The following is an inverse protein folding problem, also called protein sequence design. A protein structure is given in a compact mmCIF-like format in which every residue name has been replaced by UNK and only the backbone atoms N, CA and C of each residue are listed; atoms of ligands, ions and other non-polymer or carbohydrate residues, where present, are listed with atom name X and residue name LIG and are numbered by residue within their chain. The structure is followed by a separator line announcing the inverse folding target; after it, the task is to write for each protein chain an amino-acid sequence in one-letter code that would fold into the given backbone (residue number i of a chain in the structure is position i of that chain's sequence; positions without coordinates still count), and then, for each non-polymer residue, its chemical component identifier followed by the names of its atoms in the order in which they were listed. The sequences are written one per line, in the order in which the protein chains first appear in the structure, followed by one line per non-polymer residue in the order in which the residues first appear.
data_IF_129900532753
#
_entry.id   IF_129900532753
#
_cell.length_a   1.000
_cell.length_b   1.000
_cell.length_c   1.000
_cell.angle_alpha   90.00
_cell.angle_beta   90.00
_cell.angle_gamma   90.00
#
_symmetry.space_group_name_H-M   'P 1'
#
loop_
_entity.id
_entity.type
_entity.pdbx_description
1 polymer ?
#
# COMPACT_ATOMS: atom_id res chain seq x y z
N UNK A 1 -24.36 -35.22 -44.62
CA UNK A 1 -25.10 -35.26 -43.25
C UNK A 1 -23.71 -34.49 -42.39
N UNK A 2 -22.39 -35.17 -42.28
CA UNK A 2 -21.28 -34.84 -41.58
C UNK A 2 -21.02 -33.45 -41.98
N UNK A 3 -21.12 -32.84 -43.34
CA UNK A 3 -20.96 -31.56 -42.89
C UNK A 3 -21.54 -30.33 -42.92
N UNK A 4 -22.84 -30.46 -42.95
CA UNK A 4 -23.54 -29.23 -42.04
C UNK A 4 -23.32 -29.61 -41.01
N UNK A 5 -23.31 -30.62 -39.96
CA UNK A 5 -23.71 -30.60 -38.51
C UNK A 5 -21.78 -30.07 -38.65
N UNK A 6 -21.07 -29.93 -38.80
CA UNK A 6 -19.35 -29.45 -38.62
C UNK A 6 -19.51 -28.05 -39.14
N UNK A 7 -20.21 -27.41 -40.25
CA UNK A 7 -20.78 -26.18 -40.29
C UNK A 7 -21.45 -25.38 -39.10
N UNK A 8 -22.48 -26.28 -38.86
CA UNK A 8 -23.19 -25.29 -37.31
C UNK A 8 -22.17 -25.60 -35.94
N UNK A 9 -21.22 -26.44 -36.18
CA UNK A 9 -20.23 -26.77 -34.42
C UNK A 9 -19.15 -25.51 -34.94
N UNK A 10 -18.90 -25.33 -36.25
CA UNK A 10 -17.70 -23.99 -36.68
C UNK A 10 -18.39 -22.59 -35.79
N UNK A 11 -19.62 -22.50 -36.86
CA UNK A 11 -20.04 -21.15 -36.21
C UNK A 11 -20.59 -20.80 -34.44
N UNK A 12 -20.70 -22.24 -33.88
CA UNK A 12 -20.98 -21.82 -32.65
C UNK A 12 -19.93 -21.49 -31.73
N UNK A 13 -18.60 -22.89 -32.47
CA UNK A 13 -17.00 -21.94 -31.55
C UNK A 13 -16.72 -20.46 -32.10
N UNK A 14 -17.17 -20.29 -32.93
CA UNK A 14 -16.61 -19.18 -33.62
C UNK A 14 -17.70 -17.99 -32.80
N UNK A 15 -18.68 -18.05 -32.16
CA UNK A 15 -19.40 -17.67 -31.31
C UNK A 15 -19.07 -17.36 -29.93
N UNK A 16 -18.64 -18.59 -29.53
CA UNK A 16 -17.78 -18.74 -28.13
C UNK A 16 -16.35 -18.57 -27.81
N UNK A 17 -15.84 -18.20 -29.19
CA UNK A 17 -14.50 -17.41 -28.94
C UNK A 17 -14.72 -15.84 -29.38
N UNK A 18 -15.85 -15.38 -29.66
CA UNK A 18 -15.80 -14.00 -29.90
C UNK A 18 -16.70 -13.91 -28.67
N UNK A 19 -17.38 -14.39 -27.74
CA UNK A 19 -17.83 -14.14 -26.49
C UNK A 19 -16.56 -13.97 -25.66
N UNK A 20 -15.40 -15.08 -25.18
CA UNK A 20 -14.52 -15.32 -24.80
C UNK A 20 -13.54 -13.91 -24.93
N UNK A 21 -13.35 -13.09 -26.29
CA UNK A 21 -12.35 -12.41 -26.67
C UNK A 21 -13.02 -11.36 -26.10
N UNK A 22 -14.25 -11.00 -26.28
CA UNK A 22 -15.10 -9.42 -25.51
C UNK A 22 -14.98 -9.58 -23.75
N UNK A 23 -15.23 -10.98 -23.48
CA UNK A 23 -14.67 -11.12 -21.84
C UNK A 23 -13.75 -10.67 -21.74
N UNK A 24 -12.16 -10.74 -22.04
CA UNK A 24 -11.25 -11.19 -22.19
C UNK A 24 -10.60 -9.58 -21.95
N UNK A 25 -11.45 -8.96 -22.77
CA UNK A 25 -11.44 -7.36 -23.27
C UNK A 25 -11.83 -6.59 -22.37
N UNK A 26 -12.86 -6.91 -21.87
CA UNK A 26 -13.88 -6.09 -21.20
C UNK A 26 -13.25 -6.23 -19.56
N UNK A 27 -13.54 -7.33 -19.25
CA UNK A 27 -13.06 -8.09 -17.84
C UNK A 27 -11.74 -8.58 -17.13
N UNK A 28 -10.97 -8.78 -18.24
CA UNK A 28 -9.13 -8.96 -17.82
C UNK A 28 -8.47 -7.98 -17.95
N UNK A 29 -8.68 -7.52 -19.32
CA UNK A 29 -7.50 -6.54 -19.79
C UNK A 29 -7.50 -5.37 -18.80
N UNK A 30 -8.64 -4.66 -18.32
CA UNK A 30 -8.08 -3.65 -17.73
C UNK A 30 -7.58 -4.24 -16.46
N UNK A 31 -7.55 -5.14 -15.81
CA UNK A 31 -7.71 -5.91 -14.60
C UNK A 31 -5.50 -5.88 -15.17
N UNK A 32 -5.37 -6.38 -15.91
CA UNK A 32 -3.62 -6.46 -16.21
C UNK A 32 -3.03 -4.97 -15.73
N UNK A 33 -3.68 -3.58 -16.12
CA UNK A 33 -3.34 -2.25 -15.74
C UNK A 33 -3.21 -2.15 -14.11
N UNK A 34 -3.86 -2.53 -13.46
CA UNK A 34 -3.66 -2.88 -12.06
C UNK A 34 -2.63 -3.54 -11.72
N UNK A 35 -2.43 -4.62 -11.68
CA UNK A 35 -0.84 -5.38 -11.90
C UNK A 35 -0.35 -5.03 -12.18
N UNK A 36 0.31 -4.36 -13.39
CA UNK A 36 1.56 -3.90 -13.39
C UNK A 36 1.55 -2.22 -12.80
N UNK A 37 0.59 -1.71 -12.22
CA UNK A 37 0.49 -0.08 -11.81
C UNK A 37 0.82 -0.56 -10.49
N UNK A 38 -0.04 -1.93 -9.28
CA UNK A 38 0.69 -2.06 -8.08
C UNK A 38 2.09 -2.87 -8.64
N UNK A 39 2.73 -2.99 -9.12
CA UNK A 39 4.01 -4.17 -9.09
C UNK A 39 4.94 -2.75 -9.20
N UNK A 40 4.77 -1.78 -10.47
CA UNK A 40 5.83 -0.99 -10.39
C UNK A 40 5.80 -0.06 -9.22
N UNK A 41 4.56 0.60 -8.66
CA UNK A 41 4.96 1.31 -7.49
C UNK A 41 5.26 0.69 -6.37
N UNK A 42 4.85 -0.77 -6.02
CA UNK A 42 5.65 -1.71 -5.05
C UNK A 42 6.84 -1.48 -4.87
N UNK A 43 7.85 -2.09 -6.17
CA UNK A 43 9.01 -2.14 -6.78
C UNK A 43 9.74 -0.85 -6.64
N UNK A 44 9.26 0.73 -7.20
CA UNK A 44 9.77 1.82 -6.85
C UNK A 44 9.73 2.18 -5.37
N UNK A 45 8.59 1.92 -4.45
CA UNK A 45 9.02 2.18 -2.96
C UNK A 45 10.19 0.91 -2.07
N UNK A 46 9.70 -0.20 -2.58
CA UNK A 46 11.10 -0.77 -2.18
C UNK A 46 12.43 -0.87 -2.55
N UNK A 47 12.61 -0.47 -3.69
CA UNK A 47 13.78 0.29 -4.13
C UNK A 47 14.58 0.95 -3.72
N UNK A 48 13.72 2.44 -4.35
CA UNK A 48 14.58 3.41 -3.72
C UNK A 48 14.15 4.41 -2.42
N UNK A 49 13.58 3.54 -1.75
CA UNK A 49 13.03 4.15 -0.60
C UNK A 49 13.72 3.14 0.72
N UNK A 50 13.48 2.35 0.56
CA UNK A 50 14.21 1.08 1.51
C UNK A 50 15.32 0.30 1.03
N UNK A 51 15.37 0.33 -0.21
CA UNK A 51 17.09 -0.25 -0.91
C UNK A 51 17.21 -1.43 -1.16
N UNK A 52 15.74 -2.05 -1.06
CA UNK A 52 15.42 -3.49 -1.02
C UNK A 52 15.76 -3.80 -2.69
N UNK A 53 16.57 -5.21 -2.83
CA UNK A 53 16.54 -5.97 -4.19
C UNK A 53 15.27 -6.26 -4.75
N UNK A 54 15.00 -5.95 -5.90
CA UNK A 54 14.39 -6.21 -6.64
C UNK A 54 13.84 -7.69 -6.30
N UNK A 55 14.50 -9.06 -6.14
CA UNK A 55 14.36 -10.28 -5.54
C UNK A 55 13.59 -10.49 -4.30
N UNK A 56 13.87 -9.39 -3.67
CA UNK A 56 13.35 -9.36 -2.17
C UNK A 56 12.21 -8.82 -2.27
N UNK A 57 11.74 -7.89 -3.17
CA UNK A 57 10.33 -7.34 -3.22
C UNK A 57 9.34 -7.87 -3.60
N UNK A 58 9.66 -8.60 -4.65
CA UNK A 58 8.96 -9.70 -5.77
C UNK A 58 8.87 -11.02 -4.74
N UNK A 59 9.59 -11.71 -3.98
CA UNK A 59 9.09 -12.68 -3.43
C UNK A 59 8.78 -12.15 -1.63
N UNK A 60 8.33 -10.75 -1.24
CA UNK A 60 7.75 -10.44 -0.39
C UNK A 60 6.46 -9.41 -0.64
N UNK A 61 6.46 -8.43 -1.57
CA UNK A 61 5.74 -7.52 -1.43
C UNK A 61 4.81 -7.76 -2.54
N UNK A 62 5.01 -8.78 -3.52
CA UNK A 62 4.67 -8.63 -4.88
C UNK A 62 3.70 -9.88 -4.80
N UNK A 63 4.44 -11.02 -4.05
CA UNK A 63 4.02 -12.48 -3.56
C UNK A 63 2.69 -12.23 -3.51
N UNK A 64 1.60 -12.26 -4.22
CA UNK A 64 0.26 -11.53 -4.05
C UNK A 64 -0.23 -12.16 -5.59
N UNK A 65 -1.42 -13.01 -5.23
CA UNK A 65 -2.16 -13.51 -6.46
C UNK A 65 -2.12 -12.42 -7.58
N UNK A 66 -2.02 -12.96 -8.88
CA UNK A 66 -1.97 -12.31 -9.90
C UNK A 66 -0.47 -11.00 -10.14
N UNK A 67 -0.09 -10.83 -8.94
CA UNK A 67 0.72 -9.59 -8.69
C UNK A 67 2.02 -10.03 -9.32
N UNK A 68 2.45 -11.70 -9.37
CA UNK A 68 3.91 -12.04 -9.78
C UNK A 68 3.86 -12.46 -11.05
N UNK A 69 2.68 -12.24 -12.16
CA UNK A 69 2.61 -12.02 -13.54
C UNK A 69 3.25 -10.68 -14.37
N UNK A 70 3.56 -9.88 -13.38
CA UNK A 70 4.23 -8.62 -13.65
C UNK A 70 5.66 -8.73 -13.55
N UNK A 71 6.44 -8.17 -14.58
CA UNK A 71 8.04 -8.27 -14.60
C UNK A 71 8.07 -7.20 -14.97
N UNK A 72 9.39 -6.61 -13.85
CA UNK A 72 9.93 -5.48 -13.23
C UNK A 72 10.98 -4.77 -14.01
N UNK A 73 11.43 -3.69 -14.56
CA UNK A 73 12.68 -3.30 -14.91
C UNK A 73 12.81 -1.86 -14.18
N UNK A 74 13.93 -1.78 -13.35
CA UNK A 74 14.38 -0.59 -12.52
C UNK A 74 15.39 -0.18 -13.43
N UNK A 75 15.19 1.46 -13.90
CA UNK A 75 16.18 2.33 -14.23
C UNK A 75 16.76 2.90 -12.95
N UNK A 76 18.10 2.97 -12.86
CA UNK A 76 18.71 3.47 -11.22
C UNK A 76 19.22 5.13 -11.74
N UNK A 77 19.39 5.28 -12.99
CA UNK A 77 19.79 6.52 -13.48
C UNK A 77 18.74 7.45 -13.73
N UNK A 78 17.80 7.10 -14.03
CA UNK A 78 16.37 8.01 -13.79
C UNK A 78 15.50 7.78 -12.79
N UNK A 79 15.92 7.03 -12.06
CA UNK A 79 14.64 6.37 -10.76
C UNK A 79 13.99 6.27 -10.63
N UNK A 80 13.29 5.46 -11.94
CA UNK A 80 12.22 4.94 -12.08
C UNK A 80 12.01 3.08 -12.02
N UNK A 81 10.72 2.79 -12.24
CA UNK A 81 10.65 1.32 -12.39
C UNK A 81 9.24 1.77 -13.34
N UNK A 82 9.59 0.38 -14.77
CA UNK A 82 8.26 0.02 -15.62
C UNK A 82 8.30 -1.30 -15.04
N UNK A 83 6.82 -1.63 -15.33
CA UNK A 83 6.15 -2.89 -15.08
C UNK A 83 5.06 -3.58 -16.37
N UNK A 84 5.22 -4.88 -16.48
CA UNK A 84 4.25 -5.13 -17.59
C UNK A 84 3.64 -6.58 -17.39
N UNK A 85 2.39 -6.86 -17.47
CA UNK A 85 1.83 -8.05 -17.34
C UNK A 85 2.04 -9.09 -18.74
N UNK A 86 3.03 -9.74 -18.33
CA UNK A 86 3.05 -10.62 -20.08
C UNK A 86 3.24 -10.18 -21.25
N UNK A 87 4.23 -8.62 -21.11
CA UNK A 87 4.35 -7.54 -21.91
C UNK A 87 3.32 -6.53 -22.73
N UNK A 88 2.46 -6.97 -21.35
CA UNK A 88 1.12 -5.92 -21.86
C UNK A 88 0.94 -4.92 -20.79
N UNK A 89 0.33 -3.92 -21.29
CA UNK A 89 -0.19 -2.78 -19.99
C UNK A 89 0.60 -2.19 -19.23
N UNK A 90 2.03 -1.53 -20.02
CA UNK A 90 3.10 -0.95 -19.18
C UNK A 90 2.71 -0.06 -18.07
N UNK A 91 2.92 0.05 -17.15
CA UNK A 91 2.99 1.43 -16.27
C UNK A 91 4.42 1.97 -15.37
N UNK A 92 4.87 2.92 -15.07
CA UNK A 92 5.52 3.28 -14.38
C UNK A 92 5.15 4.35 -13.31
N UNK A 93 6.07 3.94 -12.41
CA UNK A 93 6.59 4.45 -11.61
C UNK A 93 7.73 4.73 -11.22
N UNK A 94 7.78 6.13 -10.94
CA UNK A 94 8.69 7.55 -10.58
C UNK A 94 9.54 7.64 -8.85
N UNK A 95 10.67 7.41 -8.70
CA UNK A 95 10.88 8.46 -7.78
C UNK A 95 11.18 9.38 -7.48
N UNK A 96 10.60 10.18 -6.91
CA UNK A 96 11.53 11.77 -6.47
C UNK A 96 11.67 12.24 -5.21
N UNK A 97 12.99 12.48 -5.03
CA UNK A 97 13.61 12.31 -3.78
C UNK A 97 12.52 13.65 -2.62
N UNK A 98 12.86 13.37 -1.06
CA UNK A 98 11.78 14.16 -0.33
C UNK A 98 10.12 13.77 -0.66
N UNK A 99 9.72 13.43 -1.62
CA UNK A 99 8.26 12.87 -2.03
C UNK A 99 8.08 11.36 -2.24
N UNK A 100 8.75 10.64 -2.26
CA UNK A 100 8.80 9.07 -2.51
C UNK A 100 8.31 8.64 -3.68
N UNK A 101 7.83 7.27 -4.09
CA UNK A 101 7.68 7.04 -5.16
C UNK A 101 6.51 7.14 -5.52
N UNK A 102 6.01 7.10 -6.72
CA UNK A 102 4.60 7.59 -7.49
C UNK A 102 4.38 7.01 -8.89
N UNK A 103 2.92 6.39 -9.23
CA UNK A 103 2.52 5.75 -10.07
C UNK A 103 2.19 7.05 -10.97
N UNK A 104 2.66 6.99 -12.29
CA UNK A 104 2.60 8.44 -13.22
C UNK A 104 1.52 8.03 -14.30
N UNK A 105 0.58 8.68 -14.72
CA UNK A 105 0.03 8.93 -15.62
C UNK A 105 0.68 9.28 -17.12
N UNK A 106 0.31 9.36 -18.40
CA UNK A 106 0.47 9.31 -20.23
C UNK A 106 0.86 10.46 -20.02
N UNK A 107 0.33 11.65 -19.12
CA UNK A 107 -0.20 12.66 -19.41
C UNK A 107 0.80 13.65 -18.70
N UNK A 108 1.98 12.53 -17.49
CA UNK A 108 2.48 13.22 -16.24
C UNK A 108 4.15 13.71 -16.77
N UNK A 109 4.12 15.39 -17.37
CA UNK A 109 4.82 15.84 -17.25
C UNK A 109 6.31 15.87 -16.16
N UNK A 110 6.96 14.76 -16.43
CA UNK A 110 8.65 14.38 -15.46
C UNK A 110 9.53 15.56 -15.56
N UNK A 111 9.62 16.77 -15.88
CA UNK A 111 10.31 17.89 -16.82
C UNK A 111 10.12 18.69 -15.32
N UNK A 112 8.65 18.85 -14.83
CA UNK A 112 7.88 19.84 -13.80
C UNK A 112 8.73 19.95 -12.74
N UNK A 113 9.29 21.22 -12.25
CA UNK A 113 10.41 20.95 -10.60
C UNK A 113 9.07 20.61 -10.22
N UNK A 114 8.87 20.09 -9.28
CA UNK A 114 8.37 19.69 -8.03
C UNK A 114 8.75 20.81 -6.28
N UNK A 115 8.24 20.78 -5.43
CA UNK A 115 8.49 21.61 -4.25
C UNK A 115 8.95 20.03 -3.34
N UNK A 116 10.17 20.42 -2.87
CA UNK A 116 10.76 19.09 -1.77
C UNK A 116 10.06 19.75 -0.29
N UNK A 117 9.35 19.01 0.48
CA UNK A 117 8.61 19.85 1.95
C UNK A 117 9.99 19.67 2.43
N UNK A 118 10.60 21.09 2.94
CA UNK A 118 11.77 21.47 4.07
C UNK A 118 11.13 20.46 5.82
N UNK A 119 11.85 19.83 5.86
CA UNK A 119 11.85 18.50 6.86
C UNK A 119 12.38 19.49 8.33
N UNK A 120 12.19 19.43 9.30
CA UNK A 120 12.32 20.26 10.50
C UNK A 120 12.97 19.10 11.11
N UNK A 121 14.93 18.85 11.26
CA UNK A 121 15.16 17.71 12.53
C UNK A 121 14.62 18.21 13.56
N UNK A 122 13.77 17.98 14.46
CA UNK A 122 13.41 17.65 15.65
C UNK A 122 14.38 16.99 16.02
N UNK A 123 15.71 17.78 16.93
CA UNK A 123 16.94 16.90 17.86
C UNK A 123 16.36 17.50 19.48
N UNK A 124 15.04 16.42 20.01
CA UNK A 124 14.95 15.91 21.47
C UNK A 124 16.14 15.53 21.98
N UNK A 125 16.85 15.36 22.84
CA UNK A 125 17.25 15.01 23.99
C UNK A 125 16.36 13.80 24.25
N UNK A 126 15.60 13.40 24.08
CA UNK A 126 14.71 12.54 24.80
C UNK A 126 14.32 11.42 24.25
N UNK A 127 14.38 10.31 24.88
CA UNK A 127 14.17 8.45 24.46
C UNK A 127 12.80 8.38 23.60
N UNK A 128 12.82 7.71 22.85
CA UNK A 128 11.67 7.13 22.29
C UNK A 128 10.41 6.94 23.60
N UNK A 129 8.80 7.24 23.46
CA UNK A 129 8.50 7.56 22.18
C UNK A 129 8.45 9.14 22.20
N UNK A 130 9.02 9.79 23.45
CA UNK A 130 8.40 11.13 23.17
C UNK A 130 10.07 11.72 22.60
N UNK A 131 11.70 11.46 22.21
CA UNK A 131 12.23 11.66 21.31
C UNK A 131 12.63 10.82 20.48
N UNK A 132 14.19 11.01 19.93
CA UNK A 132 14.94 10.00 18.59
C UNK A 132 15.79 9.38 19.64
N UNK A 133 15.96 9.62 21.17
CA UNK A 133 16.91 8.92 21.70
C UNK A 133 16.66 7.78 21.68
N UNK A 134 17.45 6.44 21.39
CA UNK A 134 17.15 5.08 22.09
C UNK A 134 16.56 4.94 23.24
N UNK A 135 15.47 4.20 23.27
CA UNK A 135 14.82 3.50 24.50
C UNK A 135 15.62 3.37 25.42
N UNK A 136 14.85 3.74 26.95
CA UNK A 136 15.85 3.48 28.14
C UNK A 136 15.07 1.79 28.31
N UNK A 137 16.34 0.53 29.04
CA UNK A 137 15.84 -0.14 28.95
C UNK A 137 14.98 -0.23 30.37
N UNK A 138 13.99 -0.76 30.80
CA UNK A 138 12.93 -0.99 31.71
C UNK A 138 12.19 -2.44 31.89
N UNK A 139 12.40 -2.78 32.93
CA UNK A 139 11.98 -4.22 33.41
C UNK A 139 11.05 -3.42 34.13
N UNK A 140 9.65 -4.15 34.24
CA UNK A 140 8.34 -3.81 35.08
C UNK A 140 8.42 -5.55 35.62
N UNK A 141 7.94 -5.31 36.95
CA UNK A 141 7.88 -6.66 38.17
C UNK A 141 6.83 -7.28 37.83
N UNK A 142 5.91 -6.89 37.17
CA UNK A 142 4.43 -7.31 36.25
C UNK A 142 4.61 -7.58 35.38
N UNK A 143 5.19 -8.00 34.53
CA UNK A 143 5.48 -8.50 33.13
C UNK A 143 6.41 -9.73 33.39
N UNK A 144 5.73 -10.82 32.64
CA UNK A 144 6.42 -12.17 32.35
C UNK A 144 6.75 -12.26 31.13
N UNK A 145 8.22 -11.60 31.20
CA UNK A 145 9.10 -11.79 29.82
C UNK A 145 9.36 -13.00 29.37
N UNK A 146 8.92 -14.20 29.83
CA UNK A 146 9.23 -15.30 29.32
C UNK A 146 7.91 -15.67 28.33
N UNK A 147 6.90 -15.13 28.77
CA UNK A 147 5.98 -15.75 28.30
C UNK A 147 5.59 -14.28 26.84
N UNK A 148 5.96 -13.38 27.52
CA UNK A 148 6.07 -11.80 26.21
C UNK A 148 7.10 -12.70 25.34
N UNK A 149 8.22 -13.20 25.30
CA UNK A 149 9.30 -13.30 24.35
C UNK A 149 8.66 -14.28 23.38
N UNK A 150 8.17 -15.91 24.08
CA UNK A 150 7.64 -16.37 23.27
C UNK A 150 6.58 -16.34 22.26
N UNK A 151 5.28 -15.19 22.99
CA UNK A 151 4.63 -14.92 21.97
C UNK A 151 5.10 -13.94 21.10
N UNK A 152 5.92 -12.73 21.33
CA UNK A 152 6.66 -12.69 20.22
C UNK A 152 7.21 -13.26 18.83
N UNK A 153 8.10 -14.19 19.65
CA UNK A 153 8.88 -15.51 18.90
C UNK A 153 7.70 -16.09 17.69
N UNK A 154 6.44 -16.70 18.50
CA UNK A 154 5.01 -16.84 17.93
C UNK A 154 4.65 -15.79 16.75
N UNK A 155 4.61 -14.93 16.57
CA UNK A 155 4.63 -13.73 15.76
C UNK A 155 4.96 -14.22 14.75
N UNK A 156 6.16 -14.33 14.44
CA UNK A 156 7.14 -14.66 13.25
C UNK A 156 6.86 -16.06 12.71
N UNK A 157 7.19 -16.24 11.30
CA UNK A 157 6.88 -17.90 10.43
C UNK A 157 8.37 -18.20 10.95
N UNK A 158 8.13 -19.34 11.23
CA UNK A 158 8.82 -20.58 11.52
C UNK A 158 9.54 -21.02 9.93
N UNK A 159 10.82 -21.34 10.27
CA UNK A 159 11.65 -21.75 9.08
C UNK A 159 10.91 -22.33 8.25
N UNK A 160 10.65 -22.09 6.50
CA UNK A 160 10.28 -22.78 5.30
C UNK A 160 8.70 -22.26 5.41
N UNK A 161 8.25 -21.85 6.62
CA UNK A 161 6.68 -21.29 6.16
C UNK A 161 6.58 -19.45 5.61
N UNK A 162 5.61 -19.39 5.43
CA UNK A 162 4.98 -18.31 4.62
C UNK A 162 3.65 -17.59 5.16
N UNK A 163 3.53 -17.91 6.42
CA UNK A 163 1.73 -17.92 6.90
C UNK A 163 1.57 -16.35 6.87
N UNK A 164 2.55 -15.54 7.95
CA UNK A 164 2.07 -14.84 8.49
C UNK A 164 2.88 -13.37 8.07
N UNK A 165 4.04 -13.63 7.60
CA UNK A 165 5.15 -12.88 6.91
C UNK A 165 5.23 -11.43 7.56
N UNK A 166 5.12 -11.84 8.94
CA UNK A 166 5.63 -10.84 9.83
C UNK A 166 6.55 -9.87 9.66
N UNK A 167 7.08 -8.84 9.59
CA UNK A 167 8.70 -7.83 9.71
C UNK A 167 9.04 -7.80 10.94
N UNK A 168 7.83 -6.90 11.74
CA UNK A 168 8.65 -6.75 13.03
C UNK A 168 7.24 -6.86 14.14
N UNK A 169 7.54 -6.71 15.21
CA UNK A 169 6.97 -6.53 16.24
C UNK A 169 7.66 -5.86 17.30
N UNK A 170 6.60 -4.88 17.75
CA UNK A 170 7.00 -3.89 18.56
C UNK A 170 5.91 -3.83 19.68
N UNK A 171 6.19 -4.28 21.33
CA UNK A 171 5.44 -3.91 22.10
C UNK A 171 5.50 -3.29 23.25
N UNK A 172 4.67 -1.89 23.75
CA UNK A 172 5.28 -0.96 24.38
C UNK A 172 4.33 -0.87 25.71
N UNK A 173 4.64 -0.68 26.88
CA UNK A 173 3.76 -0.49 27.80
C UNK A 173 4.15 0.72 29.11
N UNK A 174 3.25 1.56 29.04
CA UNK A 174 3.75 2.03 29.85
C UNK A 174 4.77 3.86 29.16
N UNK A 175 4.36 3.54 28.07
CA UNK A 175 5.78 4.08 27.13
C UNK A 175 6.83 3.79 27.13
N UNK A 176 7.43 2.58 27.44
CA UNK A 176 8.75 1.48 27.59
C UNK A 176 8.43 0.50 26.26
N UNK A 177 9.37 0.60 25.21
CA UNK A 177 9.32 -0.59 24.66
C UNK A 177 9.70 -1.63 25.60
N UNK A 178 9.03 -2.94 25.34
CA UNK A 178 9.20 -4.09 26.98
C UNK A 178 9.87 -5.29 26.07
N UNK A 179 9.22 -5.22 24.45
CA UNK A 179 9.52 -6.40 23.05
C UNK A 179 9.71 -5.83 21.80
N UNK A 180 10.56 -5.93 20.96
CA UNK A 180 11.00 -5.53 19.89
C UNK A 180 11.71 -6.55 19.50
N UNK A 181 11.27 -6.93 17.86
CA UNK A 181 12.21 -8.12 17.28
C UNK A 181 11.46 -7.82 15.58
N UNK A 182 13.11 -8.04 14.93
CA UNK A 182 12.52 -7.99 13.67
C UNK A 182 12.60 -9.62 12.68
N UNK A 183 12.11 -9.73 11.86
CA UNK A 183 12.49 -10.63 10.79
C UNK A 183 14.08 -10.33 10.37
N UNK A 184 14.34 -11.58 9.44
CA UNK A 184 15.61 -11.58 9.28
C UNK A 184 15.24 -10.41 7.80
N UNK A 185 16.53 -9.89 7.14
CA UNK A 185 17.12 -8.53 6.53
C UNK A 185 15.57 -7.31 6.97
N UNK A 186 15.01 -7.45 8.23
CA UNK A 186 14.24 -5.55 8.57
C UNK A 186 15.11 -5.41 9.95
N UNK A 187 15.06 -3.98 10.29
CA UNK A 187 15.86 -3.63 11.57
C UNK A 187 14.82 -2.34 11.85
N UNK A 188 15.16 -1.99 12.73
CA UNK A 188 14.89 -0.68 13.32
C UNK A 188 14.16 0.71 12.77
N UNK A 189 15.32 0.78 11.71
CA UNK A 189 15.42 1.55 10.42
C UNK A 189 14.91 1.46 8.97
N UNK A 190 14.19 0.09 9.29
CA UNK A 190 13.60 -0.39 8.17
C UNK A 190 12.67 0.62 7.64
N UNK A 191 12.32 0.92 6.28
CA UNK A 191 11.08 1.57 6.11
C UNK A 191 10.18 1.09 5.41
N UNK A 192 8.81 0.43 5.90
CA UNK A 192 8.19 -0.46 5.75
C UNK A 192 6.75 0.30 5.21
N UNK A 193 6.04 -0.24 4.13
CA UNK A 193 4.96 0.34 3.39
C UNK A 193 3.82 0.61 4.68
N UNK A 194 2.93 1.25 4.95
CA UNK A 194 1.92 1.13 5.96
C UNK A 194 0.77 1.02 5.58
N UNK A 195 0.36 0.96 4.36
CA UNK A 195 -1.03 0.60 3.49
C UNK A 195 -1.95 1.13 4.63
N UNK A 196 -3.26 0.56 5.19
CA UNK A 196 -4.08 1.52 5.76
C UNK A 196 -3.81 1.53 7.10
N UNK A 197 -2.55 1.75 7.72
CA UNK A 197 -2.35 2.60 8.69
C UNK A 197 -1.56 3.75 8.41
N UNK A 198 -1.83 4.25 7.34
CA UNK A 198 -1.52 5.98 6.61
C UNK A 198 -2.97 6.10 7.16
N UNK A 199 -4.13 5.75 7.18
CA UNK A 199 -5.54 6.30 7.61
C UNK A 199 -5.41 6.88 9.14
N UNK A 200 -4.57 6.45 10.35
CA UNK A 200 -4.68 6.85 11.37
C UNK A 200 -3.60 8.20 11.36
N UNK A 201 -2.74 8.09 10.73
CA UNK A 201 -2.01 9.77 10.36
C UNK A 201 -2.55 10.46 9.49
N UNK A 202 -3.60 10.45 8.87
CA UNK A 202 -4.55 11.11 8.12
C UNK A 202 -5.56 11.57 9.47
N UNK A 203 -5.94 10.73 10.36
CA UNK A 203 -6.93 11.05 10.96
C UNK A 203 -5.99 12.05 12.32
N UNK A 204 -5.25 11.65 12.92
CA UNK A 204 -4.13 12.53 13.67
C UNK A 204 -4.23 14.10 12.89
N UNK A 205 -4.12 14.03 11.48
CA UNK A 205 -3.33 15.25 10.82
C UNK A 205 -5.00 16.15 11.02
N UNK A 206 -5.89 15.80 10.60
CA UNK A 206 -7.27 16.54 10.92
C UNK A 206 -6.82 16.99 12.72
N UNK A 207 -6.58 15.90 13.64
CA UNK A 207 -6.66 16.10 14.72
C UNK A 207 -5.83 17.84 14.98
N UNK A 208 -4.61 17.61 14.57
CA UNK A 208 -3.73 18.76 14.33
C UNK A 208 -4.46 19.88 14.15
N UNK A 209 -4.92 19.98 12.89
CA UNK A 209 -5.69 20.96 12.22
C UNK A 209 -6.98 21.56 13.00
N UNK A 210 -7.55 20.30 13.72
CA UNK A 210 -8.44 20.95 15.00
C UNK A 210 -8.40 21.73 15.76
N UNK A 211 -7.32 21.14 16.37
CA UNK A 211 -6.71 21.89 17.72
C UNK A 211 -6.01 23.60 17.59
N UNK A 212 -5.17 23.35 16.19
CA UNK A 212 -5.03 24.74 15.56
C UNK A 212 -6.08 25.69 15.70
N UNK A 213 -7.43 25.45 15.48
CA UNK A 213 -8.64 26.21 15.22
C UNK A 213 -9.05 26.41 13.43
N UNK A 214 -8.19 25.47 12.66
CA UNK A 214 -7.76 25.58 11.11
C UNK A 214 -8.85 24.57 10.74
N UNK A 215 -9.59 23.60 10.68
CA UNK A 215 -10.36 22.32 10.51
C UNK A 215 -11.20 22.14 11.66
N UNK A 216 -13.12 21.64 11.44
CA UNK A 216 -13.62 21.78 12.43
C UNK A 216 -14.55 20.18 12.17
N UNK A 217 -14.46 19.00 12.18
CA UNK A 217 -14.05 17.56 11.66
C UNK A 217 -15.83 17.57 11.62
N UNK A 218 -16.42 18.28 12.98
CA UNK A 218 -17.96 18.17 13.27
C UNK A 218 -18.80 18.80 11.94
N UNK A 219 -18.10 19.97 10.84
CA UNK A 219 -19.03 19.95 10.40
C UNK A 219 -18.96 19.79 8.84
N UNK A 220 -19.86 19.45 8.11
CA UNK A 220 -19.50 19.21 6.63
C UNK A 220 -18.38 18.48 6.37
N UNK A 221 -18.37 17.32 5.46
CA UNK A 221 -17.39 17.04 4.46
C UNK A 221 -17.19 18.51 3.35
N UNK A 222 -15.99 18.72 3.04
CA UNK A 222 -15.71 20.05 2.11
C UNK A 222 -15.50 19.15 0.80
N UNK A 223 -16.69 18.37 0.46
CA UNK A 223 -16.98 17.40 -1.08
C UNK A 223 -17.78 18.49 -1.66
N UNK A 224 -17.10 18.98 -2.73
CA UNK A 224 -18.19 19.72 -3.69
C UNK A 224 -19.79 19.23 -4.18
N UNK A 225 -19.14 18.02 -4.62
CA UNK A 225 -20.34 16.95 -5.28
C UNK A 225 -21.25 17.12 -4.58
N UNK A 226 -21.05 17.15 -3.08
CA UNK A 226 -22.14 16.58 -2.58
C UNK A 226 -23.11 17.60 -1.38
N UNK A 227 -23.07 18.81 -2.15
CA UNK A 227 -23.66 20.23 -1.81
C UNK A 227 -25.20 19.61 -1.98
N UNK A 228 -25.49 19.30 -3.01
CA UNK A 228 -26.85 19.15 -3.78
C UNK A 228 -27.65 18.14 -3.19
N UNK A 229 -27.19 17.21 -2.12
CA UNK A 229 -28.15 16.21 -1.75
C UNK A 229 -27.78 15.61 -0.34
N UNK A 230 -27.99 14.73 -0.15
CA UNK A 230 -28.56 14.26 1.18
C UNK A 230 -26.66 13.98 1.98
N UNK A 231 -25.74 13.65 1.06
CA UNK A 231 -24.41 13.75 1.31
C UNK A 231 -23.67 14.57 1.99
N UNK A 232 -24.36 15.78 1.70
CA UNK A 232 -24.33 17.35 2.20
C UNK A 232 -23.86 17.42 3.73
N UNK A 233 -24.73 16.46 4.71
CA UNK A 233 -25.20 16.53 5.86
C UNK A 233 -23.77 15.14 6.48
N UNK A 234 -22.79 14.30 5.26
CA UNK A 234 -22.03 13.76 6.22
C UNK A 234 -21.07 14.38 6.90
N UNK A 235 -20.29 14.27 7.76
CA UNK A 235 -19.00 15.19 8.67
C UNK A 235 -17.70 14.45 8.29
N UNK A 236 -16.76 15.72 8.18
CA UNK A 236 -15.42 14.73 8.42
C UNK A 236 -15.47 13.77 9.15
N UNK A 237 -16.12 13.99 10.91
CA UNK A 237 -15.81 13.47 11.52
C UNK A 237 -16.97 11.63 11.41
N UNK A 238 -18.03 11.45 10.32
CA UNK A 238 -18.62 10.29 10.05
C UNK A 238 -17.61 9.86 9.03
N UNK A 239 -17.16 10.39 8.17
CA UNK A 239 -15.43 10.11 7.33
C UNK A 239 -14.68 9.43 7.97
N UNK A 240 -14.20 9.90 9.30
CA UNK A 240 -12.98 9.28 10.32
C UNK A 240 -12.91 7.92 11.02
N UNK A 241 -14.46 8.22 11.26
CA UNK A 241 -15.49 6.95 11.96
C UNK A 241 -16.00 5.68 10.91
N UNK A 242 -15.61 5.97 9.80
CA UNK A 242 -16.44 5.03 8.75
C UNK A 242 -17.60 4.90 9.08
N UNK A 243 -18.63 5.74 9.65
CA UNK A 243 -19.71 5.84 9.56
C UNK A 243 -21.00 6.49 8.71
N UNK A 244 -20.36 7.01 7.95
CA UNK A 244 -20.97 7.83 6.94
C UNK A 244 -22.05 7.34 6.03
N UNK A 245 -22.75 5.93 5.87
CA UNK A 245 -23.36 5.76 5.30
C UNK A 245 -23.69 5.66 3.89
N UNK A 246 -22.53 5.78 3.22
CA UNK A 246 -21.99 5.32 1.32
C UNK A 246 -21.90 4.17 1.46
N UNK A 247 -22.92 3.59 0.76
CA UNK A 247 -22.30 2.16 0.16
C UNK A 247 -21.12 2.40 -0.53
N UNK A 248 -20.22 1.28 -0.10
CA UNK A 248 -18.72 1.63 -0.28
C UNK A 248 -18.04 -0.09 -0.41
N UNK A 249 -17.53 -0.27 -1.98
CA UNK A 249 -16.90 -1.47 -2.05
C UNK A 249 -15.36 -2.05 -1.98
N UNK A 250 -14.83 -2.68 -1.63
CA UNK A 250 -13.42 -2.33 -1.29
C UNK A 250 -12.93 -4.05 -2.36
N UNK A 251 -13.31 -3.83 -3.16
CA UNK A 251 -12.98 -5.39 -4.09
C UNK A 251 -12.02 -4.87 -5.34
N UNK A 252 -10.82 -4.95 -4.68
CA UNK A 252 -9.21 -4.99 -5.55
C UNK A 252 -9.07 -5.34 -6.70
N UNK A 253 -9.81 -6.56 -6.97
CA UNK A 253 -9.85 -7.13 -8.42
C UNK A 253 -11.19 -6.37 -10.03
N UNK A 254 -11.65 -5.49 -9.05
CA UNK A 254 -12.43 -4.52 -10.40
C UNK A 254 -11.76 -3.44 -10.19
N UNK A 255 -12.13 -2.82 -11.37
CA UNK A 255 -11.85 -0.98 -11.95
C UNK A 255 -13.64 -0.77 -11.67
N UNK A 256 -13.31 0.40 -10.43
CA UNK A 256 -14.50 0.82 -10.19
C UNK A 256 -14.83 2.49 -10.96
#
# INVERSE_FOLDING_TARGET
QNLFTMKKIFKIFAVLLILALVYLRIEIYPQLDLISGFSAKSVASGHFIDGRTLETIQQGDNDIDKVDWATNEINEAERFVTSKVHGLKERKAIYREGLGATLINDDFDISKPYNVPKRNKINNNLPFPYGNLEPKDTVFSNIDYQKLNAVVENAFDKKGQKDKRTRSVIVIYKDKIIAEKYADGFNKNSKILGWSMTKSLTATYFGILQKQGKFYIMKPAPIAEWKNDERSKITTNDLLHMNSGLDWEEDYGKIS
#
